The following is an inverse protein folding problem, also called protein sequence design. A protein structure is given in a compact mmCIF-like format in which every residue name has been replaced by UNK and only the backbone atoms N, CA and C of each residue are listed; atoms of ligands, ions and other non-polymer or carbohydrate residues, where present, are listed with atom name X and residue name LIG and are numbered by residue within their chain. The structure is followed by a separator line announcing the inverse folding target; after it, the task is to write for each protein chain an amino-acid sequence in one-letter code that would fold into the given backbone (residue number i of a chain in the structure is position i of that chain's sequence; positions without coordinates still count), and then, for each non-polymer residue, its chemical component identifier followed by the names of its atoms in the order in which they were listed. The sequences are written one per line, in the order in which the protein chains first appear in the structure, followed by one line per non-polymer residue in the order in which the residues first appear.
data_IF_775262957115
#
_entry.id   IF_775262957115
#
_cell.length_a   1.000
_cell.length_b   1.000
_cell.length_c   1.000
_cell.angle_alpha   90.00
_cell.angle_beta   90.00
_cell.angle_gamma   90.00
#
_symmetry.space_group_name_H-M   'P 1'
#
loop_
_entity.id
_entity.type
_entity.pdbx_description
1 polymer ?
#
# COMPACT_ATOMS: atom_id res chain seq x y z
N UNK A 1 8.50 14.32 15.60
CA UNK A 1 8.27 13.68 14.17
C UNK A 1 8.54 14.49 13.30
N UNK A 2 9.10 14.43 11.80
CA UNK A 2 8.82 15.73 10.77
C UNK A 2 7.45 16.27 10.51
N UNK A 3 7.52 17.32 10.78
CA UNK A 3 6.00 18.20 10.72
C UNK A 3 5.75 17.86 9.23
N UNK A 4 5.22 17.52 8.37
CA UNK A 4 5.08 17.41 7.13
C UNK A 4 4.13 18.56 6.47
N UNK A 5 4.52 19.54 5.96
CA UNK A 5 4.18 20.71 5.84
C UNK A 5 3.47 20.82 4.21
N UNK A 6 2.74 21.80 4.27
CA UNK A 6 2.02 22.22 2.70
C UNK A 6 2.89 21.97 1.75
N UNK A 7 3.84 22.71 1.40
CA UNK A 7 5.24 22.84 0.92
C UNK A 7 5.91 21.55 0.48
N UNK A 8 6.04 20.56 1.73
CA UNK A 8 6.79 19.35 1.79
C UNK A 8 5.06 18.34 0.51
N UNK A 9 4.14 18.73 1.07
CA UNK A 9 3.14 17.82 0.17
C UNK A 9 3.52 18.47 -1.59
N UNK A 10 3.28 19.45 -1.86
CA UNK A 10 3.39 20.31 -2.91
C UNK A 10 5.07 19.69 -3.89
N UNK A 11 5.69 19.41 -3.03
CA UNK A 11 6.88 18.88 -4.08
C UNK A 11 6.68 17.87 -3.46
N UNK A 12 6.37 17.08 -3.38
CA UNK A 12 5.99 15.13 -3.20
C UNK A 12 5.15 14.96 -4.25
N UNK A 13 4.12 16.19 -4.66
CA UNK A 13 3.17 15.71 -5.72
C UNK A 13 4.04 16.34 -7.29
N UNK A 14 4.83 17.03 -7.24
CA UNK A 14 5.32 17.71 -8.03
C UNK A 14 6.61 16.06 -8.50
N UNK A 15 7.37 15.81 -7.56
CA UNK A 15 7.94 15.04 -8.18
C UNK A 15 7.34 13.30 -8.29
N UNK A 16 6.17 12.81 -7.93
CA UNK A 16 5.76 11.81 -8.18
C UNK A 16 5.41 12.07 -9.57
N UNK A 17 4.82 13.53 -10.23
CA UNK A 17 4.17 14.11 -11.42
C UNK A 17 5.55 13.90 -12.52
N UNK A 18 6.56 14.20 -11.75
CA UNK A 18 7.92 13.63 -13.12
C UNK A 18 7.97 12.63 -12.99
N UNK A 19 7.84 11.75 -12.17
CA UNK A 19 8.00 10.31 -12.00
C UNK A 19 6.49 9.75 -12.81
N UNK A 20 5.92 10.78 -13.32
CA UNK A 20 4.89 10.11 -14.89
C UNK A 20 3.69 9.51 -13.72
N UNK A 21 3.66 9.63 -12.47
CA UNK A 21 2.63 8.99 -11.50
C UNK A 21 1.33 10.11 -10.93
N UNK A 22 0.43 10.13 -11.48
CA UNK A 22 -0.43 10.90 -11.21
C UNK A 22 -0.23 11.07 -9.40
N UNK A 23 -0.38 12.39 -8.86
CA UNK A 23 -0.34 12.99 -7.90
C UNK A 23 -1.65 14.03 -7.14
N UNK A 24 -2.62 13.39 -6.27
CA UNK A 24 -3.62 14.05 -5.49
C UNK A 24 -3.04 14.32 -4.17
N UNK A 25 -3.79 15.40 -3.69
CA UNK A 25 -3.87 15.25 -1.88
C UNK A 25 -5.15 15.33 -1.62
N UNK A 26 -5.81 15.17 -0.58
CA UNK A 26 -6.91 15.44 0.25
C UNK A 26 -6.64 15.43 1.61
N UNK A 27 -7.31 16.64 2.22
CA UNK A 27 -7.13 17.06 3.78
C UNK A 27 -7.66 15.42 4.83
N UNK A 28 -8.58 14.82 4.67
CA UNK A 28 -9.15 13.87 4.95
C UNK A 28 -9.17 12.57 4.30
N UNK A 29 -9.35 10.96 5.04
CA UNK A 29 -9.48 9.60 4.61
C UNK A 29 -10.51 9.68 3.72
N UNK A 30 -11.91 10.74 4.19
CA UNK A 30 -13.16 10.79 3.48
C UNK A 30 -13.07 11.41 1.98
N UNK A 31 -12.39 12.18 2.04
CA UNK A 31 -12.36 12.97 0.50
C UNK A 31 -11.99 11.93 -0.34
N UNK A 32 -10.71 11.15 0.31
CA UNK A 32 -9.63 10.46 -0.31
C UNK A 32 -10.66 9.15 -1.58
N UNK A 33 -11.58 8.58 -0.26
CA UNK A 33 -12.22 7.46 -0.40
C UNK A 33 -13.14 7.83 -1.26
N UNK A 34 -13.90 9.12 -1.45
CA UNK A 34 -14.77 9.40 -2.55
C UNK A 34 -14.34 9.76 -3.92
N UNK A 35 -12.86 9.89 -3.74
CA UNK A 35 -12.07 10.39 -4.81
C UNK A 35 -11.89 8.90 -5.71
N UNK A 36 -11.78 8.12 -4.85
CA UNK A 36 -11.47 6.61 -5.13
C UNK A 36 -12.57 5.92 -5.99
N UNK A 37 -13.52 6.43 -5.17
CA UNK A 37 -14.99 5.52 -5.93
C UNK A 37 -15.71 6.64 -6.70
N UNK A 38 -15.02 7.84 -7.54
CA UNK A 38 -15.15 8.32 -8.38
C UNK A 38 -14.58 7.82 -9.84
N UNK A 39 -13.35 7.73 -9.33
CA UNK A 39 -12.84 7.17 -9.84
C UNK A 39 -12.67 5.62 -10.65
N UNK A 40 -13.03 4.98 -10.10
CA UNK A 40 -13.67 3.28 -10.59
C UNK A 40 -15.06 3.50 -11.04
N UNK A 41 -15.48 3.00 -12.20
CA UNK A 41 -16.50 2.93 -12.96
C UNK A 41 -17.60 1.64 -12.18
N UNK A 42 -18.90 1.71 -12.27
CA UNK A 42 -19.71 0.84 -11.23
C UNK A 42 -19.63 -0.72 -11.98
N UNK A 43 -19.53 -1.29 -11.47
CA UNK A 43 -19.20 -2.85 -11.17
C UNK A 43 -17.83 -3.41 -11.89
N UNK A 44 -16.97 -2.65 -11.77
CA UNK A 44 -15.37 -2.31 -11.67
C UNK A 44 -14.94 -4.57 -10.96
N UNK A 45 -13.69 -4.45 -11.99
CA UNK A 45 -13.14 -5.46 -10.95
C UNK A 45 -11.85 -5.03 -10.14
N UNK A 46 -11.94 -4.97 -8.88
CA UNK A 46 -11.16 -4.17 -7.86
C UNK A 46 -10.52 -5.36 -7.40
N UNK A 47 -8.77 -5.24 -7.57
CA UNK A 47 -8.03 -5.82 -6.57
C UNK A 47 -7.83 -5.28 -5.61
N UNK A 48 -6.99 -5.67 -4.56
CA UNK A 48 -6.85 -5.14 -3.30
C UNK A 48 -5.20 -5.70 -2.37
N UNK A 49 -4.19 -5.08 -2.65
CA UNK A 49 -3.05 -4.94 -1.96
C UNK A 49 -2.48 -5.69 -0.68
N UNK A 50 -4.00 -5.89 0.57
CA UNK A 50 -3.82 -6.39 1.73
C UNK A 50 -3.24 -4.68 2.68
N UNK A 51 -4.16 -3.96 2.57
CA UNK A 51 -3.80 -3.14 3.05
C UNK A 51 -4.44 -2.55 3.96
N UNK A 52 -4.04 -2.10 5.61
CA UNK A 52 -5.05 -1.75 6.81
C UNK A 52 -5.10 0.04 6.08
N UNK A 53 -4.46 0.82 5.84
CA UNK A 53 -4.81 2.23 5.27
C UNK A 53 -6.02 1.84 4.06
N UNK A 54 -6.51 0.65 3.78
CA UNK A 54 -7.46 0.73 2.96
C UNK A 54 -9.07 0.42 3.26
N UNK A 55 -8.59 -0.16 4.71
CA UNK A 55 -9.51 -0.84 5.24
C UNK A 55 -10.07 0.37 6.65
N UNK A 56 -8.84 1.03 6.80
CA UNK A 56 -9.47 1.75 8.02
C UNK A 56 -10.19 2.74 7.36
N UNK A 57 -10.23 3.53 5.75
CA UNK A 57 -11.05 4.30 5.12
C UNK A 57 -12.61 3.51 4.59
N UNK A 58 -12.53 2.28 4.96
CA UNK A 58 -13.40 1.60 4.81
C UNK A 58 -14.10 1.38 3.42
N UNK A 59 -12.95 1.76 1.98
CA UNK A 59 -12.89 1.39 1.01
C UNK A 59 -13.81 -0.12 0.00
N UNK A 60 -13.04 -1.10 0.63
CA UNK A 60 -13.26 -2.57 0.58
C UNK A 60 -14.83 -2.49 0.91
N UNK A 61 -15.52 -2.18 1.77
CA UNK A 61 -16.99 -2.03 2.11
C UNK A 61 -18.02 -1.25 1.16
N UNK A 62 -17.06 -0.61 0.94
CA UNK A 62 -18.24 0.60 -0.09
C UNK A 62 -18.56 0.06 -1.47
N UNK A 63 -17.42 -0.52 -1.98
CA UNK A 63 -17.21 -1.51 -3.53
C UNK A 63 -17.98 -2.25 -3.43
N UNK A 64 -17.80 -3.24 -2.23
CA UNK A 64 -18.93 -4.27 -2.10
C UNK A 64 -20.27 -3.97 -1.92
N UNK A 65 -20.47 -2.95 -1.28
CA UNK A 65 -22.20 -2.72 -1.30
C UNK A 65 -22.26 -1.77 -3.13
N UNK A 66 -21.44 -1.70 -3.30
CA UNK A 66 -21.75 -0.72 -4.80
C UNK A 66 -21.97 -1.78 -5.80
N UNK A 67 -21.46 -3.00 -5.53
CA UNK A 67 -21.84 -3.67 -6.39
C UNK A 67 -20.53 -4.63 -7.46
N UNK A 68 -19.26 -3.80 -7.04
CA UNK A 68 -18.45 -4.35 -7.82
C UNK A 68 -17.83 -5.60 -7.35
N UNK A 69 -16.84 -6.13 -8.16
CA UNK A 69 -16.40 -7.32 -8.03
C UNK A 69 -15.16 -7.17 -7.49
N UNK A 70 -14.92 -7.49 -6.06
CA UNK A 70 -13.74 -6.92 -5.01
C UNK A 70 -13.11 -8.59 -4.95
N UNK A 71 -11.74 -8.76 -5.25
CA UNK A 71 -11.05 -9.45 -5.42
C UNK A 71 -9.67 -9.19 -3.68
N UNK A 72 -9.88 -9.62 -2.34
CA UNK A 72 -8.93 -9.17 -1.46
C UNK A 72 -8.86 -10.41 -0.87
N UNK A 73 -7.72 -10.85 -1.17
CA UNK A 73 -7.16 -12.27 -0.46
C UNK A 73 -6.63 -12.07 1.35
N UNK A 74 -7.43 -10.94 2.02
CA UNK A 74 -7.69 -11.05 3.39
C UNK A 74 -9.02 -11.29 3.49
N UNK A 75 -9.82 -11.48 2.56
CA UNK A 75 -11.13 -12.01 3.10
C UNK A 75 -11.13 -13.20 4.06
N UNK A 76 -12.11 -13.09 5.30
CA UNK A 76 -11.90 -13.82 6.03
C UNK A 76 -12.70 -15.06 5.53
N UNK A 77 -12.63 -16.64 6.12
CA UNK A 77 -12.70 -18.13 5.46
C UNK A 77 -11.95 -18.44 4.65
N UNK A 78 -10.83 -17.86 3.75
CA UNK A 78 -9.83 -18.48 2.78
C UNK A 78 -9.03 -19.31 3.37
N UNK A 79 -8.95 -20.09 2.72
CA UNK A 79 -7.89 -21.50 2.51
C UNK A 79 -6.40 -20.48 2.16
N UNK A 80 -5.59 -21.32 2.65
CA UNK A 80 -4.31 -20.87 2.07
C UNK A 80 -4.33 -21.11 0.14
N UNK A 81 -4.95 -22.13 -0.16
CA UNK A 81 -5.01 -21.81 -1.30
C UNK A 81 -5.84 -20.97 -2.26
N UNK A 82 -7.08 -20.75 -1.19
CA UNK A 82 -7.89 -19.87 -2.04
C UNK A 82 -7.68 -18.33 -1.52
N UNK A 83 -6.47 -17.65 -0.78
CA UNK A 83 -5.80 -16.38 -0.96
C UNK A 83 -4.93 -16.49 -1.74
N UNK A 84 -4.22 -17.81 -2.41
CA UNK A 84 -3.39 -17.97 -3.55
C UNK A 84 -4.37 -17.25 -5.09
N UNK A 85 -5.45 -18.48 -4.95
CA UNK A 85 -6.22 -17.61 -5.91
C UNK A 85 -6.68 -16.58 -6.20
N UNK A 86 -7.39 -15.96 -5.12
CA UNK A 86 -7.17 -14.50 -5.29
C UNK A 86 -6.53 -13.47 -5.14
N UNK A 87 -4.83 -14.02 -5.04
CA UNK A 87 -4.25 -13.67 -5.37
C UNK A 87 -3.85 -12.95 -7.07
N UNK A 88 -4.36 -14.54 -7.54
CA UNK A 88 -4.01 -14.43 -8.99
C UNK A 88 -4.69 -13.32 -9.48
N UNK A 89 -6.02 -13.51 -8.98
CA UNK A 89 -7.14 -12.53 -9.54
C UNK A 89 -6.55 -11.09 -9.33
N UNK A 90 -5.98 -10.81 -8.41
CA UNK A 90 -5.87 -9.54 -8.08
C UNK A 90 -5.16 -9.34 -9.45
N UNK A 91 -4.37 -9.83 -9.75
CA UNK A 91 -3.31 -9.52 -10.89
C UNK A 91 -4.05 -9.16 -11.74
N UNK A 92 -4.79 -9.52 -12.48
CA UNK A 92 -6.13 -9.57 -13.61
C UNK A 92 -7.13 -8.54 -13.46
N UNK A 93 -7.23 -8.12 -12.55
CA UNK A 93 -8.23 -6.78 -12.38
C UNK A 93 -8.40 -5.74 -13.00
N UNK A 94 -9.09 -4.99 -13.23
CA UNK A 94 -9.05 -3.71 -13.84
C UNK A 94 -8.96 -2.41 -13.21
N UNK A 95 -8.81 -2.60 -12.04
CA UNK A 95 -7.66 -1.84 -10.72
C UNK A 95 -7.33 -2.26 -9.99
N UNK A 96 -6.38 -1.80 -9.62
CA UNK A 96 -5.65 -2.24 -8.12
C UNK A 96 -5.46 -1.38 -7.11
N UNK A 97 -6.04 -1.49 -5.94
CA UNK A 97 -5.69 -0.23 -4.69
C UNK A 97 -5.00 -1.04 -3.86
N UNK A 98 -4.06 -0.39 -3.31
CA UNK A 98 -3.16 -0.66 -2.69
C UNK A 98 -2.56 0.50 -1.66
N UNK A 99 -1.75 0.55 -0.32
CA UNK A 99 -1.18 1.15 0.09
C UNK A 99 0.63 0.93 -0.06
N UNK A 100 1.58 1.78 0.57
CA UNK A 100 3.02 1.98 0.25
C UNK A 100 3.12 1.40 1.68
N UNK A 101 4.61 1.02 1.64
CA UNK A 101 5.28 1.15 3.29
C UNK A 101 5.95 2.42 3.56
N UNK A 102 6.46 3.06 2.31
CA UNK A 102 7.03 4.53 2.45
C UNK A 102 7.03 4.83 1.18
N UNK A 103 6.86 6.77 1.37
CA UNK A 103 7.25 7.48 0.04
C UNK A 103 8.74 8.57 0.51
N UNK A 104 9.17 8.41 -0.27
CA UNK A 104 10.15 9.41 -0.23
C UNK A 104 10.03 10.74 -0.49
N UNK A 105 10.74 12.14 -0.17
CA UNK A 105 10.36 13.22 -0.85
C UNK A 105 10.29 13.24 -2.38
N UNK A 106 11.61 12.51 -2.66
CA UNK A 106 11.86 12.11 -4.19
C UNK A 106 10.70 11.52 -5.12
N UNK A 107 9.88 10.97 -4.33
CA UNK A 107 8.71 10.02 -5.34
C UNK A 107 9.05 9.16 -5.45
N UNK A 108 9.49 8.19 -4.70
CA UNK A 108 9.93 6.95 -4.73
C UNK A 108 8.93 5.94 -3.61
N UNK A 109 8.21 5.03 -4.40
CA UNK A 109 7.25 4.12 -3.43
C UNK A 109 7.99 2.80 -2.96
N UNK A 110 8.59 2.41 -1.98
CA UNK A 110 9.27 1.44 -1.32
C UNK A 110 7.99 0.30 -0.28
N UNK A 111 8.26 -0.71 -1.01
CA UNK A 111 7.21 -1.67 -0.78
C UNK A 111 8.02 -3.09 0.05
N UNK A 112 7.51 -3.64 0.96
CA UNK A 112 8.03 -4.63 1.27
C UNK A 112 6.69 -5.89 1.60
N UNK A 113 7.11 -7.03 1.08
CA UNK A 113 5.79 -8.05 0.96
C UNK A 113 6.51 -9.56 1.09
N UNK A 114 5.84 -10.65 1.29
CA UNK A 114 5.64 -11.93 1.84
C UNK A 114 5.72 -12.76 0.31
N UNK A 115 4.60 -12.80 -0.03
CA UNK A 115 4.37 -13.39 -1.16
C UNK A 115 4.60 -13.08 -2.79
N UNK A 116 4.79 -11.61 -2.37
CA UNK A 116 5.07 -10.53 -3.98
C UNK A 116 3.43 -10.05 -4.29
N UNK A 117 2.49 -10.37 -4.24
CA UNK A 117 1.53 -10.41 -4.89
C UNK A 117 1.02 -8.84 -5.17
N UNK A 118 1.56 -8.51 -3.97
CA UNK A 118 1.17 -6.68 -3.68
C UNK A 118 2.08 -5.98 -4.63
N UNK A 119 3.37 -6.03 -4.77
CA UNK A 119 4.42 -5.68 -5.73
C UNK A 119 4.36 -5.88 -7.07
N UNK A 120 3.67 -6.88 -6.97
CA UNK A 120 4.29 -7.55 -8.55
C UNK A 120 2.98 -6.82 -9.39
N UNK A 121 1.23 -6.83 -8.58
CA UNK A 121 0.03 -5.88 -8.69
C UNK A 121 0.49 -4.61 -9.42
N UNK A 122 1.99 -3.93 -8.66
CA UNK A 122 1.94 -2.25 -8.75
C UNK A 122 3.03 -2.64 -10.26
N UNK A 123 3.38 -3.35 -10.57
CA UNK A 123 4.63 -3.22 -11.51
C UNK A 123 4.22 -4.11 -12.73
N UNK A 124 3.58 -5.28 -12.98
CA UNK A 124 2.72 -5.81 -13.97
C UNK A 124 1.65 -6.86 -13.49
N UNK A 125 0.69 -5.82 -13.69
CA UNK A 125 -0.25 -6.45 -13.04
C UNK A 125 -1.68 -5.40 -13.43
N UNK A 126 -2.93 -4.96 -13.01
CA UNK A 126 -3.34 -4.53 -13.84
C UNK A 126 -3.21 -2.50 -14.13
N UNK A 127 -3.69 -2.44 -15.21
CA UNK A 127 -2.88 -1.18 -15.78
C UNK A 127 -3.41 0.12 -15.29
N UNK A 128 -4.53 -0.51 -14.19
CA UNK A 128 -4.45 1.15 -13.32
C UNK A 128 -4.22 0.80 -11.88
N UNK A 129 -3.56 1.34 -11.29
CA UNK A 129 -2.99 0.84 -10.10
C UNK A 129 -2.92 2.40 -9.32
N UNK A 130 -3.82 2.27 -8.01
CA UNK A 130 -3.95 3.44 -6.80
C UNK A 130 -3.40 2.94 -5.73
N UNK A 131 -2.92 3.83 -5.66
CA UNK A 131 -1.87 4.05 -4.13
C UNK A 131 -2.47 4.85 -3.42
N UNK A 132 -2.93 4.97 -1.93
CA UNK A 132 -3.00 5.62 -0.84
C UNK A 132 -2.26 5.91 0.04
N UNK A 133 -1.47 6.95 0.59
CA UNK A 133 -0.78 6.97 1.60
C UNK A 133 -1.18 8.02 2.66
N UNK A 134 -1.25 7.95 3.94
CA UNK A 134 -1.18 9.01 4.84
C UNK A 134 0.48 9.45 4.80
N UNK A 135 0.24 11.37 5.76
CA UNK A 135 1.32 11.15 5.53
C UNK A 135 2.24 11.36 6.26
N UNK A 136 2.00 9.77 7.72
CA UNK A 136 2.67 9.37 8.24
C UNK A 136 3.69 8.32 7.58
N UNK A 137 3.51 8.24 6.51
CA UNK A 137 4.54 7.65 5.58
C UNK A 137 5.80 8.01 4.74
N UNK A 138 5.40 9.73 4.63
CA UNK A 138 6.85 10.03 3.47
C UNK A 138 7.75 10.31 4.78
N UNK A 139 8.98 10.36 3.80
CA UNK A 139 10.23 10.29 4.58
C UNK A 139 11.45 10.50 3.56
N UNK A 140 12.49 11.63 3.99
CA UNK A 140 13.17 12.15 3.37
C UNK A 140 13.93 10.93 2.09
N UNK A 141 14.31 10.04 2.50
CA UNK A 141 15.31 9.06 1.05
C UNK A 141 14.77 7.72 1.47
N UNK A 142 15.36 7.03 0.29
CA UNK A 142 15.41 5.68 0.56
C UNK A 142 15.95 5.06 1.93
N UNK A 143 17.18 5.42 2.53
CA UNK A 143 17.19 5.05 3.54
C UNK A 143 16.70 5.37 4.74
N UNK A 144 15.95 6.20 4.81
CA UNK A 144 14.73 6.33 5.58
C UNK A 144 13.28 5.82 5.46
N UNK A 145 13.47 5.56 4.19
CA UNK A 145 12.18 4.74 3.94
C UNK A 145 12.27 3.26 4.21
N UNK A 146 13.47 2.28 4.27
CA UNK A 146 13.55 0.83 4.24
C UNK A 146 14.37 1.25 6.14
N UNK A 147 14.24 1.85 6.65
CA UNK A 147 14.26 2.13 8.23
C UNK A 147 12.54 2.30 8.58
N UNK A 148 12.54 3.16 8.69
CA UNK A 148 10.76 2.88 8.34
C UNK A 148 10.36 1.45 8.62
N UNK A 149 10.39 0.98 7.21
CA UNK A 149 9.39 -0.20 6.63
C UNK A 149 10.17 -1.32 8.24
N UNK A 150 11.61 -1.05 8.69
CA UNK A 150 11.81 -2.08 9.50
C UNK A 150 11.76 -1.82 11.10
N UNK A 151 11.50 -0.48 11.47
CA UNK A 151 11.17 0.03 12.74
C UNK A 151 9.27 0.42 12.98
N UNK A 152 8.82 -0.17 11.78
CA UNK A 152 7.25 0.78 12.23
C UNK A 152 6.32 -0.64 10.95
N UNK A 153 6.39 -0.53 10.11
CA UNK A 153 5.81 -0.90 9.21
C UNK A 153 5.45 -2.76 9.30
N UNK A 154 7.10 -3.06 8.89
CA UNK A 154 6.63 -5.02 9.47
C UNK A 154 6.73 -5.45 10.41
N UNK A 155 6.81 -4.98 11.82
CA UNK A 155 7.06 -5.05 13.09
C UNK A 155 5.49 -5.35 13.13
N UNK A 156 4.68 -3.88 13.29
CA UNK A 156 3.19 -4.15 13.24
C UNK A 156 2.40 -4.74 12.38
N UNK A 157 2.70 -5.16 11.39
CA UNK A 157 1.66 -6.01 10.89
C UNK A 157 2.18 -7.21 11.05
N UNK A 158 3.59 -7.86 11.62
CA UNK A 158 4.06 -9.25 12.00
C UNK A 158 2.71 -9.39 13.26
N UNK A 159 2.69 -8.14 14.22
CA UNK A 159 2.37 -8.05 15.44
C UNK A 159 0.56 -8.52 14.96
N UNK A 160 0.24 -7.98 13.92
CA UNK A 160 -1.27 -7.75 13.74
C UNK A 160 -1.76 -9.17 13.22
N UNK A 161 -0.69 -9.98 12.74
CA UNK A 161 -1.24 -10.93 11.95
C UNK A 161 -0.58 -12.10 12.63
N UNK A 162 0.15 -11.87 14.01
CA UNK A 162 0.47 -12.65 15.30
C UNK A 162 1.37 -13.86 14.28
N UNK A 163 2.14 -13.19 13.90
CA UNK A 163 3.20 -14.44 12.97
C UNK A 163 4.31 -14.43 13.96
N UNK A 164 4.95 -15.73 13.94
CA UNK A 164 5.87 -16.18 15.10
C UNK A 164 7.19 -15.84 14.43
N UNK A 165 7.14 -14.57 14.62
CA UNK A 165 8.64 -13.86 14.45
C UNK A 165 9.11 -12.90 15.45
N UNK A 166 10.19 -12.65 15.74
CA UNK A 166 11.09 -11.98 16.82
C UNK A 166 10.72 -10.60 16.80
N UNK A 167 9.97 -9.98 15.74
CA UNK A 167 9.71 -8.63 15.33
C UNK A 167 8.30 -8.54 15.99
N UNK A 168 7.54 -9.55 16.25
CA UNK A 168 6.28 -9.62 16.58
C UNK A 168 5.94 -9.83 18.24
N UNK A 169 7.13 -10.34 18.28
CA UNK A 169 6.66 -10.88 19.89
C UNK A 169 7.93 -9.94 20.69
N UNK A 170 8.72 -9.16 19.85
CA UNK A 170 9.39 -8.60 21.20
C UNK A 170 8.31 -6.96 21.24
N UNK A 171 7.63 -6.72 22.24
CA UNK A 171 6.78 -5.85 22.15
C UNK A 171 6.82 -4.33 22.96
N UNK A 172 8.17 -4.42 23.14
CA UNK A 172 8.83 -3.04 23.96
C UNK A 172 8.98 -2.01 23.02
N UNK A 173 9.77 -3.15 21.66
CA UNK A 173 10.45 -1.89 20.88
C UNK A 173 9.75 -2.47 19.18
N UNK A 174 8.84 -2.94 19.38
CA UNK A 174 8.55 -3.65 18.03
C UNK A 174 9.42 -3.01 16.80
N UNK A 175 11.00 -3.58 16.71
CA UNK A 175 11.97 -3.32 15.86
C UNK A 175 12.00 -4.77 14.95
N UNK A 176 12.91 -4.73 14.11
CA UNK A 176 13.56 -5.62 13.18
C UNK A 176 14.86 -5.98 13.56
N UNK A 177 14.52 -7.57 13.93
CA UNK A 177 15.81 -8.26 14.42
C UNK A 177 16.57 -8.72 13.24
N UNK A 178 16.54 -8.54 11.99
CA UNK A 178 16.69 -9.13 10.78
C UNK A 178 17.30 -10.68 10.71
N UNK A 179 15.55 -11.35 11.54
CA UNK A 179 15.10 -12.43 11.34
C UNK A 179 15.49 -13.73 10.27
N UNK A 180 15.75 -14.00 10.08
CA UNK A 180 15.63 -15.52 9.07
C UNK A 180 15.13 -16.94 9.37
N UNK A 181 14.03 -16.30 9.97
CA UNK A 181 12.67 -17.54 10.39
C UNK A 181 12.02 -17.49 9.23
N UNK A 182 11.50 -18.98 8.67
CA UNK A 182 10.58 -19.24 8.03
C UNK A 182 9.47 -18.47 7.55
N UNK A 183 8.96 -17.90 8.96
CA UNK A 183 7.76 -17.24 9.38
C UNK A 183 8.23 -15.70 8.35
N UNK A 184 9.17 -14.57 8.24
CA UNK A 184 9.57 -13.88 8.13
C UNK A 184 8.75 -13.38 6.86
N UNK A 185 7.78 -12.18 7.12
CA UNK A 185 7.06 -11.61 5.43
C UNK A 185 8.10 -10.41 4.89
N UNK A 186 9.38 -10.63 5.38
CA UNK A 186 10.41 -9.17 4.15
C UNK A 186 10.81 -10.15 3.43
N UNK A 187 10.71 -10.27 2.43
CA UNK A 187 11.00 -11.36 1.71
C UNK A 187 11.48 -10.70 0.24
N UNK A 188 10.22 -9.66 -0.06
CA UNK A 188 10.55 -8.92 -1.21
C UNK A 188 10.57 -7.47 -1.10
N UNK A 189 11.61 -7.07 -1.89
CA UNK A 189 11.75 -5.38 -1.38
C UNK A 189 11.76 -4.88 -3.16
N UNK A 190 10.85 -3.85 -3.16
CA UNK A 190 10.40 -3.04 -4.17
C UNK A 190 10.98 -1.97 -4.13
N UNK A 191 11.38 -1.14 -5.09
CA UNK A 191 11.36 0.04 -5.28
C UNK A 191 10.94 0.83 -6.30
N UNK A 192 9.94 1.55 -6.66
CA UNK A 192 9.49 2.08 -7.78
C UNK A 192 9.69 3.30 -8.09
N UNK A 193 10.48 3.94 -8.94
CA UNK A 193 11.11 5.12 -8.97
C UNK A 193 10.30 5.58 -10.11
N UNK A 194 9.82 4.96 -10.90
CA UNK A 194 8.93 5.47 -12.10
C UNK A 194 7.42 4.79 -12.23
N UNK A 195 6.49 4.88 -12.83
CA UNK A 195 5.45 4.68 -13.39
C UNK A 195 6.06 3.46 -14.86
N UNK A 196 6.15 1.55 -13.89
CA UNK A 196 6.02 1.07 -14.75
C UNK A 196 5.45 1.05 -16.18
N UNK A 197 5.98 0.96 -17.62
CA UNK A 197 5.47 0.87 -18.80
C UNK A 197 3.86 0.17 -18.58
N UNK A 198 3.98 -0.84 -18.54
CA UNK A 198 2.74 -1.78 -18.53
C UNK A 198 1.96 -1.36 -17.87
N UNK A 199 1.76 -0.06 -16.74
CA UNK A 199 0.74 0.60 -16.24
C UNK A 199 0.34 1.41 -16.44
N UNK A 200 -1.05 1.77 -17.51
CA UNK A 200 -1.27 2.66 -18.07
C UNK A 200 -1.42 4.17 -16.93
N UNK A 201 -2.56 3.97 -15.69
CA UNK A 201 -2.87 4.57 -14.80
C UNK A 201 -2.06 4.01 -14.04
N UNK A 202 -1.56 5.11 -13.45
CA UNK A 202 -0.99 4.72 -11.75
C UNK A 202 -1.11 6.34 -10.99
N UNK A 203 -1.82 6.38 -9.90
CA UNK A 203 -1.80 7.40 -8.83
C UNK A 203 -1.67 7.29 -7.66
N UNK A 204 -1.06 8.36 -7.03
CA UNK A 204 -0.90 8.13 -5.73
C UNK A 204 -1.79 9.73 -5.06
N UNK A 205 -2.41 8.95 -4.43
CA UNK A 205 -3.39 10.05 -2.95
C UNK A 205 -3.00 9.98 -2.10
N UNK A 206 -2.48 10.71 -1.88
CA UNK A 206 -2.28 11.56 -0.02
C UNK A 206 -3.23 11.84 0.87
N UNK A 207 -3.34 11.48 1.68
CA UNK A 207 -4.19 12.00 2.73
C UNK A 207 -3.39 12.80 3.69
N UNK A 208 -3.85 14.04 4.37
CA UNK A 208 -3.57 14.54 5.47
C UNK A 208 -3.64 14.10 7.01
N UNK A 209 -4.26 12.79 7.12
CA UNK A 209 -4.24 12.15 8.05
C UNK A 209 -3.00 10.98 8.10
N UNK A 210 -2.53 10.68 9.62
CA UNK A 210 -2.29 9.53 9.93
C UNK A 210 -3.00 7.93 9.36
N UNK A 211 -2.50 7.61 8.66
CA UNK A 211 -3.38 6.29 8.12
C UNK A 211 -2.51 4.52 8.50
N UNK A 212 -2.79 4.04 8.49
CA UNK A 212 -2.22 2.57 8.88
C UNK A 212 -0.60 2.34 9.86
N UNK A 213 0.14 1.94 8.92
CA UNK A 213 1.54 2.16 9.44
C UNK A 213 2.31 1.95 8.93
#
# INVERSE_FOLDING_TARGET
MNTITPETIDKVIGTLKKNEMEAVFFQTAAEAKEEILRRIPPRAKVGFGGSVTLREIGIIEALEKRGDEVYDHWKEGLSKEGRQEVGKKQQRAEFFLTSTNALTLDGKLINVDASGNRVTSMIFGPERVIVITGINKIVKNLKEGLARIKKVAAPRNCQRRKDPTPCAQDLKDLTCHNCKTPARICRVTTIIERRPWGIRDFTVILVGEELGY
#
